data_IF_770896926710
#
_entry.id   IF_770896926710
#
_cell.length_a   1.000
_cell.length_b   1.000
_cell.length_c   1.000
_cell.angle_alpha   90.00
_cell.angle_beta   90.00
_cell.angle_gamma   90.00
#
_symmetry.space_group_name_H-M   'P 1'
#
loop_
_entity.id
_entity.type
_entity.pdbx_description
1 polymer ?
#
# COMPACT_ATOMS: atom_id res chain seq x y z
N UNK A 1 3.98 35.38 -10.30
CA UNK A 1 2.87 35.71 -10.84
C UNK A 1 1.87 35.16 -10.03
N UNK A 2 0.50 35.52 -9.52
CA UNK A 2 -0.45 35.17 -8.98
C UNK A 2 -1.20 34.53 -9.03
N UNK A 3 -1.52 33.20 -9.40
CA UNK A 3 -2.04 32.20 -9.80
C UNK A 3 -3.53 32.70 -8.84
N UNK A 4 -4.60 33.50 -9.81
CA UNK A 4 -6.01 33.51 -9.52
C UNK A 4 -6.60 32.19 -9.95
N UNK A 5 -7.14 31.53 -8.70
CA UNK A 5 -7.98 30.21 -9.21
C UNK A 5 -9.42 30.66 -8.14
N UNK A 6 -10.66 31.20 -9.25
CA UNK A 6 -12.05 31.16 -8.88
C UNK A 6 -12.68 29.87 -8.82
N UNK A 7 -13.51 28.46 -8.44
CA UNK A 7 -14.63 28.34 -8.56
C UNK A 7 -14.89 27.78 -7.14
N UNK A 8 -16.44 28.44 -6.91
CA UNK A 8 -17.04 28.06 -5.70
C UNK A 8 -18.44 27.36 -5.61
N UNK A 9 -19.51 27.75 -4.36
CA UNK A 9 -19.34 28.41 -2.98
C UNK A 9 -19.81 26.93 -2.19
N UNK A 10 -20.71 26.32 -1.23
CA UNK A 10 -21.75 27.05 -1.02
C UNK A 10 -22.29 26.80 0.40
N UNK A 11 -22.73 27.24 1.02
CA UNK A 11 -23.63 26.41 2.48
C UNK A 11 -24.72 26.87 2.78
N UNK A 12 -25.47 26.38 2.89
CA UNK A 12 -27.05 26.23 4.18
C UNK A 12 -27.87 25.50 4.62
N UNK A 13 -28.50 25.65 5.45
CA UNK A 13 -30.21 24.82 5.76
C UNK A 13 -30.58 23.61 5.35
N UNK A 14 -31.27 23.10 4.42
CA UNK A 14 -32.46 22.45 3.85
C UNK A 14 -32.18 22.03 3.05
N UNK A 15 -31.70 20.58 2.10
CA UNK A 15 -31.19 20.42 1.11
C UNK A 15 -30.99 18.88 0.54
N UNK A 16 -32.55 18.53 0.28
CA UNK A 16 -32.97 17.46 -0.82
C UNK A 16 -32.30 17.36 -1.87
N UNK A 17 -31.28 18.07 -2.47
CA UNK A 17 -31.48 18.90 -3.99
C UNK A 17 -29.73 18.54 -4.15
N UNK A 18 -28.83 18.38 -3.59
CA UNK A 18 -27.83 19.19 -3.70
C UNK A 18 -26.51 18.25 -4.20
N UNK A 19 -26.78 16.65 -4.09
CA UNK A 19 -25.43 15.56 -4.53
C UNK A 19 -25.02 15.98 -6.29
N UNK A 20 -26.18 16.55 -7.21
CA UNK A 20 -25.52 16.65 -8.76
C UNK A 20 -25.12 17.69 -8.89
N UNK A 21 -24.59 18.77 -7.72
CA UNK A 21 -24.31 19.91 -7.90
C UNK A 21 -22.81 20.17 -7.82
N UNK A 22 -22.12 19.05 -7.59
CA UNK A 22 -20.94 18.86 -6.49
C UNK A 22 -20.05 18.81 -7.54
N UNK A 23 -19.82 19.47 -9.04
CA UNK A 23 -19.08 19.76 -10.42
C UNK A 23 -17.43 20.26 -9.95
N UNK A 24 -16.65 19.11 -9.66
CA UNK A 24 -14.73 19.63 -9.43
C UNK A 24 -14.70 19.82 -11.06
N UNK A 25 -14.32 20.81 -10.99
CA UNK A 25 -12.70 20.88 -12.56
C UNK A 25 -10.97 20.59 -12.16
N UNK A 26 -11.50 19.29 -12.60
CA UNK A 26 -9.97 19.11 -12.15
C UNK A 26 -8.89 19.47 -13.29
N UNK A 27 -9.26 20.07 -13.96
CA UNK A 27 -8.10 20.28 -14.94
C UNK A 27 -6.82 21.32 -14.24
N UNK A 28 -7.08 21.98 -13.35
CA UNK A 28 -6.46 22.97 -12.50
C UNK A 28 -5.79 22.21 -11.05
N UNK A 29 -6.32 21.04 -10.84
CA UNK A 29 -5.71 20.47 -9.39
C UNK A 29 -5.08 19.04 -9.78
N UNK A 30 -3.66 19.36 -9.66
CA UNK A 30 -2.64 18.96 -9.74
C UNK A 30 -2.17 17.84 -8.66
N UNK A 31 -3.05 18.12 -7.83
CA UNK A 31 -3.25 17.26 -6.37
C UNK A 31 -4.32 17.40 -5.18
N UNK A 32 -5.15 16.36 -5.24
CA UNK A 32 -6.21 16.39 -4.10
C UNK A 32 -5.90 14.78 -3.24
N UNK A 33 -6.54 15.61 -2.06
CA UNK A 33 -6.87 14.54 -1.08
C UNK A 33 -7.83 14.18 -0.41
N UNK A 34 -8.26 12.99 -0.36
CA UNK A 34 -9.73 12.70 -0.01
C UNK A 34 -9.87 11.72 1.15
N UNK A 35 -10.82 11.75 2.16
CA UNK A 35 -10.22 11.25 3.32
C UNK A 35 -11.37 10.89 4.41
N UNK A 36 -11.35 9.57 4.35
CA UNK A 36 -12.19 8.68 5.44
C UNK A 36 -12.83 7.43 4.94
N UNK A 37 -14.19 7.10 5.58
CA UNK A 37 -14.28 5.48 5.48
C UNK A 37 -14.72 5.49 3.70
N UNK A 38 -15.50 6.36 3.36
CA UNK A 38 -16.19 6.70 2.41
C UNK A 38 -15.32 6.90 0.97
N UNK A 39 -13.71 7.47 1.66
CA UNK A 39 -12.79 8.09 0.19
C UNK A 39 -12.80 7.48 -1.09
N UNK A 40 -13.27 6.29 -1.03
CA UNK A 40 -12.76 5.42 -2.35
C UNK A 40 -13.85 5.79 -3.15
N UNK A 41 -15.70 6.12 -2.84
CA UNK A 41 -16.76 5.87 -3.43
C UNK A 41 -16.95 7.82 -3.79
N UNK A 42 -16.41 8.36 -2.67
CA UNK A 42 -16.42 9.62 -3.03
C UNK A 42 -15.32 10.28 -4.40
N UNK A 43 -14.22 9.47 -4.68
CA UNK A 43 -13.44 9.51 -5.83
C UNK A 43 -13.70 9.07 -6.70
N UNK A 44 -14.71 7.37 -6.46
CA UNK A 44 -15.33 7.03 -7.98
C UNK A 44 -16.26 8.50 -8.40
N UNK A 45 -17.30 8.49 -7.74
CA UNK A 45 -18.16 9.97 -8.40
C UNK A 45 -17.02 10.49 -8.67
N UNK A 46 -16.28 11.23 -8.38
CA UNK A 46 -15.42 12.69 -8.93
C UNK A 46 -15.12 12.09 -10.55
N UNK A 47 -14.62 11.01 -10.46
CA UNK A 47 -14.03 10.31 -11.46
C UNK A 47 -14.80 9.97 -12.38
N UNK A 48 -16.26 9.88 -12.56
CA UNK A 48 -17.13 9.52 -12.95
C UNK A 48 -17.66 10.77 -14.04
N UNK A 49 -17.16 12.17 -13.15
CA UNK A 49 -17.33 13.60 -13.89
C UNK A 49 -16.68 13.72 -15.10
N UNK A 50 -15.38 12.94 -14.75
CA UNK A 50 -14.45 12.94 -16.08
C UNK A 50 -14.03 12.13 -16.91
N UNK A 51 -15.04 10.69 -16.80
CA UNK A 51 -15.40 9.41 -17.28
C UNK A 51 -15.35 9.93 -18.52
N UNK A 52 -14.57 9.17 -19.97
CA UNK A 52 -14.41 9.36 -21.62
C UNK A 52 -14.14 10.56 -21.70
N UNK A 53 -13.32 11.88 -20.88
CA UNK A 53 -12.99 13.25 -21.42
C UNK A 53 -11.16 12.83 -21.05
N UNK A 54 -10.80 12.37 -19.71
CA UNK A 54 -9.10 11.90 -19.52
C UNK A 54 -8.87 10.61 -19.41
N UNK A 55 -7.56 10.13 -19.35
CA UNK A 55 -6.99 8.88 -19.13
C UNK A 55 -7.12 9.03 -17.57
N UNK A 56 -7.14 7.51 -17.00
CA UNK A 56 -7.57 7.88 -15.74
C UNK A 56 -7.19 6.25 -15.47
N UNK A 57 -5.85 6.58 -14.49
CA UNK A 57 -5.27 4.94 -14.13
C UNK A 57 -5.23 4.74 -12.13
N UNK A 58 -6.53 4.20 -11.90
CA UNK A 58 -6.60 3.57 -10.21
C UNK A 58 -6.04 3.15 -10.11
N UNK A 59 -5.08 3.23 -9.00
CA UNK A 59 -4.00 2.18 -8.60
C UNK A 59 -4.64 1.86 -7.01
N UNK A 60 -5.28 0.61 -6.84
CA UNK A 60 -5.65 -0.04 -5.32
C UNK A 60 -4.68 -1.17 -5.22
N UNK A 61 -3.74 -0.69 -4.43
CA UNK A 61 -2.88 -2.05 -3.66
C UNK A 61 -3.83 -2.74 -2.75
N UNK A 62 -4.77 -3.17 -2.00
CA UNK A 62 -5.14 -3.26 -0.89
C UNK A 62 -7.04 -3.56 -1.37
N UNK A 63 -7.11 -3.07 -2.30
CA UNK A 63 -8.73 -3.08 -2.33
C UNK A 63 -9.16 -4.01 -3.45
N UNK A 64 -10.48 -4.97 -3.40
CA UNK A 64 -10.99 -5.50 -5.02
C UNK A 64 -12.34 -5.01 -5.14
N UNK A 65 -12.31 -3.30 -4.46
CA UNK A 65 -13.61 -2.05 -4.53
C UNK A 65 -13.36 -1.49 -5.60
N UNK A 66 -14.17 -1.18 -6.26
CA UNK A 66 -14.51 0.04 -7.84
C UNK A 66 -15.87 -0.07 -8.31
N UNK A 67 -15.50 1.34 -9.44
CA UNK A 67 -16.65 1.55 -10.46
C UNK A 67 -16.50 0.67 -12.01
N UNK A 68 -18.40 0.01 -11.56
CA UNK A 68 -18.17 -1.13 -12.75
C UNK A 68 -17.95 -0.58 -14.07
N UNK A 69 -17.61 0.83 -14.63
CA UNK A 69 -17.46 1.32 -15.44
C UNK A 69 -15.86 1.67 -15.63
N UNK A 70 -15.07 0.99 -14.92
CA UNK A 70 -13.50 1.38 -15.18
C UNK A 70 -13.00 -0.10 -15.97
N UNK A 71 -12.66 -0.28 -17.00
CA UNK A 71 -12.06 -1.48 -17.23
C UNK A 71 -11.27 -2.23 -16.06
N UNK A 72 -11.58 -3.30 -15.81
CA UNK A 72 -10.53 -3.75 -14.15
C UNK A 72 -9.50 -4.66 -14.92
N UNK A 73 -8.76 -4.50 -13.79
CA UNK A 73 -6.85 -5.19 -13.99
C UNK A 73 -6.94 -5.80 -12.69
N UNK A 74 -6.85 -7.07 -12.82
CA UNK A 74 -5.52 -7.64 -11.33
C UNK A 74 -4.56 -7.82 -11.72
N UNK A 75 -3.46 -7.40 -10.79
CA UNK A 75 -2.30 -7.91 -11.24
C UNK A 75 -1.41 -9.38 -11.40
N UNK A 76 -1.35 -10.40 -11.96
CA UNK A 76 -1.30 -11.71 -11.93
C UNK A 76 -1.65 -12.61 -12.24
N UNK A 77 -3.29 -11.93 -12.23
CA UNK A 77 -4.46 -12.56 -13.12
C UNK A 77 -4.40 -11.89 -14.16
N UNK A 78 -5.51 -11.08 -15.02
CA UNK A 78 -5.21 -10.90 -16.25
C UNK A 78 -4.43 -9.33 -16.50
N UNK A 79 -3.49 -9.37 -15.98
CA UNK A 79 -3.18 -8.14 -16.18
C UNK A 79 -1.32 -7.99 -15.53
N UNK A 80 -0.32 -7.71 -16.16
CA UNK A 80 0.99 -7.48 -15.45
C UNK A 80 1.78 -6.47 -15.50
N UNK A 81 2.84 -5.86 -14.68
CA UNK A 81 3.31 -4.79 -14.86
C UNK A 81 5.01 -5.36 -14.29
N UNK A 82 6.46 -4.68 -14.85
CA UNK A 82 7.70 -5.23 -14.38
C UNK A 82 8.01 -4.09 -13.72
N UNK A 83 8.61 -4.43 -12.41
CA UNK A 83 8.96 -2.82 -11.66
C UNK A 83 10.32 -3.01 -11.72
N UNK A 84 11.23 -4.11 -12.61
CA UNK A 84 12.57 -3.94 -12.12
C UNK A 84 12.82 -3.32 -13.91
N UNK A 85 12.54 -3.23 -14.57
CA UNK A 85 12.30 -2.40 -16.39
C UNK A 85 12.82 -1.01 -15.96
N UNK A 86 13.75 -0.27 -16.44
CA UNK A 86 14.40 1.28 -16.24
C UNK A 86 13.68 1.98 -16.87
N UNK A 87 12.82 2.97 -15.89
CA UNK A 87 12.33 3.96 -17.08
C UNK A 87 13.23 5.36 -16.56
N UNK A 88 13.84 6.09 -17.74
CA UNK A 88 14.46 6.85 -17.83
C UNK A 88 16.15 6.63 -17.42
N UNK A 89 16.72 7.21 -16.42
CA UNK A 89 18.34 6.96 -15.77
C UNK A 89 18.02 5.48 -15.52
N UNK A 90 18.74 4.42 -15.73
CA UNK A 90 19.06 3.31 -14.80
C UNK A 90 19.72 3.88 -13.54
N UNK A 91 20.61 4.79 -12.84
CA UNK A 91 21.07 4.72 -12.05
C UNK A 91 20.03 5.31 -11.12
N UNK A 92 19.42 6.63 -11.69
CA UNK A 92 18.19 6.96 -10.49
C UNK A 92 17.23 5.81 -10.17
N UNK A 93 16.90 5.44 -11.24
CA UNK A 93 16.04 4.08 -11.42
C UNK A 93 16.31 2.90 -10.58
N UNK A 94 17.67 2.45 -10.48
CA UNK A 94 18.12 1.53 -9.64
C UNK A 94 18.20 1.79 -7.52
N UNK A 95 18.56 2.98 -7.69
CA UNK A 95 18.38 4.13 -6.07
C UNK A 95 16.89 3.88 -6.15
N UNK A 96 16.30 4.17 -6.64
CA UNK A 96 14.83 4.46 -6.30
C UNK A 96 14.03 3.08 -5.88
N UNK A 97 14.46 1.88 -7.26
CA UNK A 97 13.61 0.88 -6.21
C UNK A 97 14.03 0.10 -5.04
N UNK A 98 15.91 0.13 -5.10
CA UNK A 98 16.26 -0.38 -3.67
C UNK A 98 15.68 0.14 -2.47
N UNK A 99 15.53 1.38 -2.56
CA UNK A 99 15.12 2.67 -1.48
C UNK A 99 13.52 1.56 -1.17
N UNK A 100 12.65 1.36 -2.52
CA UNK A 100 11.28 1.14 -2.30
C UNK A 100 11.11 -0.98 -1.09
N UNK A 101 12.51 -1.52 -1.76
CA UNK A 101 12.40 -2.49 -1.23
C UNK A 101 12.98 -2.27 -0.23
N UNK A 102 13.79 -1.59 0.54
CA UNK A 102 14.57 -1.32 1.73
C UNK A 102 13.10 -0.48 2.77
N UNK A 103 11.88 0.21 2.14
CA UNK A 103 10.92 0.23 3.09
C UNK A 103 10.59 -0.93 3.04
N UNK A 104 9.86 -1.62 1.49
CA UNK A 104 8.69 -2.21 2.10
C UNK A 104 9.17 -3.97 3.07
N UNK A 105 10.83 -4.41 2.77
CA UNK A 105 10.89 -5.41 3.71
C UNK A 105 11.97 -5.27 5.10
N UNK A 106 11.91 -3.63 4.91
CA UNK A 106 13.20 -3.30 6.06
C UNK A 106 14.74 -3.52 6.08
N UNK A 107 15.21 -3.43 5.02
CA UNK A 107 16.52 -4.07 4.93
C UNK A 107 17.63 -3.30 5.10
N UNK A 108 18.66 -4.20 5.53
CA UNK A 108 19.52 -3.33 5.87
C UNK A 108 20.25 -2.87 5.05
N UNK A 109 21.49 -1.40 5.40
CA UNK A 109 22.29 -0.70 4.01
C UNK A 109 22.94 -2.19 3.02
N UNK A 110 23.76 -2.98 4.14
CA UNK A 110 24.52 -3.77 2.85
C UNK A 110 23.45 -4.24 2.06
N UNK A 111 22.25 -4.80 2.44
CA UNK A 111 21.49 -5.71 1.50
C UNK A 111 20.66 -5.09 0.07
N UNK A 112 20.48 -3.43 0.69
CA UNK A 112 19.99 -2.13 -0.22
C UNK A 112 21.05 -2.06 -0.71
N UNK A 113 21.90 -1.58 -1.15
CA UNK A 113 23.71 -1.89 -1.96
C UNK A 113 23.50 -3.25 -2.68
N UNK A 114 23.62 -3.86 -2.21
CA UNK A 114 23.64 -5.33 -3.12
C UNK A 114 22.60 -5.38 -4.08
N UNK A 115 21.44 -5.59 -3.62
CA UNK A 115 19.84 -4.75 -4.67
C UNK A 115 20.41 -3.80 -5.56
N UNK A 116 21.04 -3.02 -5.57
CA UNK A 116 21.03 -1.94 -6.18
C UNK A 116 22.33 -1.58 -7.18
N UNK A 117 23.16 -2.85 -7.05
CA UNK A 117 24.46 -3.42 -7.65
C UNK A 117 24.10 -4.44 -8.39
N UNK A 118 23.05 -5.38 -7.89
CA UNK A 118 22.49 -6.38 -8.93
C UNK A 118 21.24 -5.48 -9.82
N UNK A 119 20.74 -4.63 -9.72
CA UNK A 119 19.92 -3.87 -10.51
C UNK A 119 20.97 -3.32 -11.49
N UNK A 120 21.50 -2.59 -10.99
CA UNK A 120 22.53 -2.04 -12.22
C UNK A 120 23.65 -3.05 -13.20
N UNK A 121 23.59 -4.08 -12.46
CA UNK A 121 24.48 -5.05 -13.54
C UNK A 121 23.21 -5.41 -14.42
N UNK A 122 21.51 -6.06 -14.00
CA UNK A 122 20.74 -6.63 -14.86
C UNK A 122 20.65 -5.67 -15.87
N UNK A 123 20.53 -4.07 -15.56
CA UNK A 123 20.44 -3.21 -16.38
C UNK A 123 21.41 -2.61 -17.09
N UNK A 124 22.68 -3.16 -17.28
CA UNK A 124 23.52 -3.07 -18.20
C UNK A 124 23.90 -4.46 -19.28
N UNK A 125 22.99 -5.68 -18.59
CA UNK A 125 22.96 -7.11 -19.58
C UNK A 125 21.71 -7.17 -20.11
N UNK A 126 20.81 -6.25 -19.69
CA UNK A 126 19.21 -6.33 -20.61
C UNK A 126 18.84 -4.46 -20.93
N UNK A 127 17.71 -4.45 -21.87
CA UNK A 127 17.04 -2.95 -21.69
C UNK A 127 15.23 -3.41 -21.11
N UNK A 128 15.44 -4.64 -21.00
CA UNK A 128 14.34 -5.15 -20.38
C UNK A 128 14.51 -6.62 -19.16
N UNK A 129 14.78 -6.08 -17.98
CA UNK A 129 15.23 -7.45 -17.25
C UNK A 129 13.90 -7.70 -16.34
N UNK A 130 13.97 -9.00 -16.13
CA UNK A 130 13.17 -9.55 -15.77
C UNK A 130 13.15 -9.66 -13.96
N UNK A 131 12.57 -10.31 -13.15
CA UNK A 131 12.79 -10.59 -11.91
C UNK A 131 13.66 -11.87 -12.13
N UNK A 132 14.29 -12.75 -13.01
CA UNK A 132 15.28 -13.65 -12.96
C UNK A 132 16.69 -13.13 -13.16
N UNK A 133 16.66 -12.08 -14.44
CA UNK A 133 17.91 -11.15 -14.40
C UNK A 133 18.31 -10.68 -13.31
N UNK A 134 17.85 -9.92 -12.56
CA UNK A 134 17.58 -9.42 -11.20
C UNK A 134 18.20 -10.83 -10.25
N UNK A 135 17.61 -11.51 -9.78
CA UNK A 135 18.23 -12.37 -8.98
C UNK A 135 19.34 -13.13 -9.45
N UNK A 136 19.51 -13.68 -10.58
CA UNK A 136 20.76 -14.36 -11.16
C UNK A 136 22.05 -13.04 -11.01
N UNK A 137 21.63 -11.61 -11.31
CA UNK A 137 22.23 -10.54 -10.59
C UNK A 137 23.05 -10.28 -9.25
N UNK A 138 21.79 -10.32 -8.43
CA UNK A 138 22.16 -10.73 -6.88
C UNK A 138 22.78 -11.52 -6.32
N UNK A 139 22.20 -13.05 -6.56
CA UNK A 139 23.19 -14.42 -6.25
C UNK A 139 24.74 -13.82 -6.14
N UNK A 140 24.80 -13.13 -7.14
CA UNK A 140 26.74 -12.37 -6.86
C UNK A 140 26.92 -11.44 -6.69
N UNK A 141 25.94 -10.28 -6.23
CA UNK A 141 26.23 -9.03 -5.66
C UNK A 141 26.11 -9.56 -3.64
N UNK A 142 25.44 -10.48 -3.76
CA UNK A 142 24.84 -10.90 -2.21
C UNK A 142 26.28 -11.60 -1.63
N UNK A 143 27.39 -11.85 -2.08
CA UNK A 143 28.28 -12.75 -1.64
C UNK A 143 29.67 -11.70 -0.91
N UNK A 144 28.82 -10.82 -0.96
CA UNK A 144 29.87 -10.15 0.15
C UNK A 144 28.84 -9.56 1.58
N UNK A 145 27.89 -9.94 1.38
CA UNK A 145 26.72 -9.81 2.91
C UNK A 145 26.80 -11.18 3.60
N UNK A 146 26.48 -10.94 5.02
CA UNK A 146 26.17 -12.31 5.62
C UNK A 146 25.30 -13.68 5.53
N UNK A 147 25.38 -14.97 5.44
CA UNK A 147 24.81 -15.80 4.93
C UNK A 147 22.89 -15.73 4.97
N UNK A 148 22.79 -15.27 6.20
CA UNK A 148 21.89 -14.65 6.66
C UNK A 148 20.98 -13.35 5.58
N UNK A 149 21.67 -12.29 5.57
CA UNK A 149 21.03 -11.20 4.64
C UNK A 149 21.13 -11.99 3.51
N UNK A 150 22.01 -12.37 3.32
CA UNK A 150 22.02 -12.62 1.55
C UNK A 150 20.51 -13.31 1.15
N UNK A 151 20.36 -14.49 2.02
CA UNK A 151 19.26 -15.86 1.73
C UNK A 151 18.04 -15.04 1.97
N UNK A 152 17.96 -13.88 2.82
CA UNK A 152 16.43 -13.29 3.15
C UNK A 152 16.49 -12.60 1.82
N UNK A 153 17.75 -11.97 1.26
CA UNK A 153 17.62 -10.86 -0.04
C UNK A 153 17.18 -11.61 -0.99
N UNK A 154 17.40 -12.69 -1.16
CA UNK A 154 17.21 -13.45 -2.45
C UNK A 154 15.53 -14.46 -2.39
N UNK A 155 15.35 -14.56 -1.64
CA UNK A 155 13.82 -15.30 -1.14
C UNK A 155 12.80 -14.20 -1.51
N UNK A 156 13.35 -12.69 -1.31
CA UNK A 156 12.49 -11.37 -1.39
C UNK A 156 12.57 -11.27 -3.14
N UNK A 157 13.49 -11.49 -4.16
CA UNK A 157 13.60 -11.59 -5.55
C UNK A 157 12.99 -12.97 -5.96
N UNK A 158 13.50 -13.77 -5.70
CA UNK A 158 12.68 -15.03 -5.96
C UNK A 158 11.04 -15.56 -5.86
N UNK A 159 10.80 -15.21 -4.65
CA UNK A 159 9.34 -14.53 -4.81
C UNK A 159 8.77 -13.86 -6.10
N UNK A 160 9.72 -12.74 -6.29
CA UNK A 160 9.12 -12.46 -7.78
C UNK A 160 9.21 -12.99 -8.95
N UNK A 161 9.74 -14.28 -9.11
CA UNK A 161 9.76 -14.98 -10.54
C UNK A 161 8.38 -16.26 -9.94
N UNK A 162 7.73 -16.12 -9.13
CA UNK A 162 7.36 -17.27 -8.89
C UNK A 162 5.37 -16.90 -8.41
N UNK A 163 4.27 -17.71 -8.99
CA UNK A 163 3.04 -17.78 -8.93
C UNK A 163 2.35 -17.14 -9.09
N UNK A 164 1.26 -16.03 -8.53
CA UNK A 164 0.56 -15.08 -9.16
C UNK A 164 1.54 -13.64 -9.02
N UNK A 165 2.26 -13.64 -7.98
CA UNK A 165 3.54 -12.27 -7.77
C UNK A 165 4.16 -12.35 -8.99
N UNK A 166 4.99 -13.56 -9.68
CA UNK A 166 5.89 -13.76 -10.77
C UNK A 166 5.28 -13.56 -12.01
N UNK A 167 3.70 -14.16 -12.11
CA UNK A 167 3.09 -13.00 -13.32
C UNK A 167 2.43 -12.40 -13.59
N UNK A 168 2.34 -11.37 -12.03
CA UNK A 168 2.35 -9.94 -12.13
C UNK A 168 3.36 -9.44 -12.71
N UNK A 169 4.32 -9.92 -12.64
CA UNK A 169 6.36 -8.86 -12.95
C UNK A 169 6.19 -9.01 -14.24
N UNK A 170 5.75 -9.49 -15.08
CA UNK A 170 5.92 -10.25 -16.51
C UNK A 170 5.90 -8.75 -17.48
N UNK A 171 5.33 -7.92 -17.49
CA UNK A 171 5.22 -6.91 -18.26
C UNK A 171 4.07 -6.71 -19.46
N UNK A 172 3.11 -7.24 -19.23
CA UNK A 172 2.04 -7.11 -20.43
C UNK A 172 0.97 -5.79 -20.06
N UNK A 173 0.83 -5.66 -19.19
CA UNK A 173 0.16 -3.89 -19.18
C UNK A 173 0.70 -2.46 -19.78
N UNK A 174 0.75 -2.24 -20.45
CA UNK A 174 0.49 -0.58 -21.25
C UNK A 174 -0.25 0.15 -20.06
N UNK A 175 0.62 1.38 -19.35
CA UNK A 175 -0.42 2.33 -18.71
C UNK A 175 -0.58 3.78 -19.36
N UNK A 176 -0.40 3.65 -20.86
CA UNK A 176 -0.92 4.79 -21.65
C UNK A 176 -2.01 4.75 -22.32
N UNK A 177 -2.71 5.32 -22.34
CA UNK A 177 -4.23 5.88 -23.25
C UNK A 177 -5.40 4.95 -21.97
N UNK A 178 -5.28 4.42 -21.02
CA UNK A 178 -5.84 3.77 -20.37
C UNK A 178 -7.12 4.69 -19.63
N UNK A 179 -8.33 3.71 -19.67
CA UNK A 179 -8.70 3.74 -18.44
C UNK A 179 -8.99 2.45 -17.62
N UNK A 180 -8.50 2.66 -16.81
CA UNK A 180 -8.63 1.42 -15.61
C UNK A 180 -8.59 1.33 -14.01
N UNK A 181 -9.00 0.44 -13.64
CA UNK A 181 -8.26 -0.01 -12.37
C UNK A 181 -7.58 -0.96 -11.77
N UNK A 182 -6.57 -1.03 -11.38
CA UNK A 182 -5.91 -1.90 -11.03
C UNK A 182 -5.59 -2.30 -10.01
N UNK A 183 -5.77 -3.25 -9.65
CA UNK A 183 -5.63 -4.13 -7.94
C UNK A 183 -4.85 -4.56 -7.99
N UNK A 184 -4.29 -5.08 -6.87
CA UNK A 184 -3.27 -5.85 -6.31
C UNK A 184 -3.22 -6.50 -4.70
N UNK A 185 -5.09 -6.25 -4.21
CA UNK A 185 -5.88 -7.03 -3.09
C UNK A 185 -5.21 -8.60 -2.72
N UNK A 186 -4.88 -9.01 -4.36
CA UNK A 186 -4.63 -10.83 -3.82
C UNK A 186 -3.02 -10.83 -3.88
N UNK A 187 -2.04 -9.82 -4.25
CA UNK A 187 -0.21 -9.84 -3.54
C UNK A 187 0.03 -9.56 -2.38
N UNK A 188 0.63 -9.86 -1.86
CA UNK A 188 1.03 -9.83 -0.82
C UNK A 188 1.71 -8.33 -0.19
N UNK A 189 1.12 -7.78 0.79
CA UNK A 189 1.03 -5.89 0.88
C UNK A 189 2.12 -5.79 0.32
N UNK A 190 3.45 -6.17 0.91
CA UNK A 190 5.17 -5.06 0.86
C UNK A 190 5.32 -5.37 -1.39
N UNK A 191 4.86 -6.38 -1.66
CA UNK A 191 5.04 -6.49 -3.10
C UNK A 191 4.11 -5.48 -3.79
N UNK A 192 2.60 -5.42 -3.23
CA UNK A 192 1.80 -4.23 -3.97
C UNK A 192 2.29 -2.77 -4.02
N UNK A 193 2.68 -3.06 -2.66
CA UNK A 193 3.93 -1.52 -2.29
C UNK A 193 5.05 -0.97 -3.47
N UNK A 194 5.68 -1.89 -3.52
CA UNK A 194 6.85 -2.44 -4.55
C UNK A 194 6.08 -1.67 -6.24
N UNK A 195 4.98 -2.18 -6.33
CA UNK A 195 4.56 -2.92 -7.78
C UNK A 195 3.71 -0.85 -8.08
N UNK A 196 2.67 -0.92 -6.78
CA UNK A 196 2.22 0.51 -7.18
C UNK A 196 3.19 2.00 -7.32
N UNK A 197 4.08 1.70 -6.40
CA UNK A 197 5.19 2.70 -6.48
C UNK A 197 5.92 2.40 -7.81
N UNK A 198 6.43 1.57 -8.43
CA UNK A 198 6.83 1.59 -9.30
C UNK A 198 6.07 2.05 -10.74
N UNK A 199 4.71 1.70 -10.79
CA UNK A 199 3.55 2.13 -11.60
C UNK A 199 3.93 3.53 -11.39
N UNK A 200 3.73 4.07 -10.55
CA UNK A 200 3.94 5.83 -10.29
C UNK A 200 5.08 6.32 -10.39
N UNK A 201 6.18 5.68 -10.46
CA UNK A 201 7.53 6.34 -11.40
C UNK A 201 7.21 6.35 -12.69
N UNK A 202 6.39 4.99 -13.16
CA UNK A 202 6.33 5.16 -15.15
C UNK A 202 5.66 5.92 -15.64
N UNK A 203 4.18 6.27 -14.70
CA UNK A 203 3.72 7.52 -15.28
C UNK A 203 3.88 8.56 -15.14
N UNK A 204 4.46 9.08 -13.69
CA UNK A 204 5.70 9.97 -14.06
C UNK A 204 6.92 10.48 -14.46
N UNK A 205 7.69 9.57 -14.86
CA UNK A 205 8.50 9.71 -16.15
C UNK A 205 8.50 9.26 -18.16
N UNK A 206 6.89 8.90 -18.03
CA UNK A 206 6.36 8.86 -19.39
C UNK A 206 5.31 10.21 -19.76
N UNK A 207 5.02 10.76 -18.86
CA UNK A 207 4.54 12.19 -18.88
C UNK A 207 3.08 11.99 -19.01
N UNK A 208 2.89 10.97 -18.41
CA UNK A 208 1.38 10.43 -18.12
C UNK A 208 0.47 11.75 -18.07
N UNK A 209 -0.62 12.28 -18.98
CA UNK A 209 -1.96 13.46 -18.89
C UNK A 209 -3.11 12.54 -18.48
N UNK A 210 -3.65 13.17 -17.57
CA UNK A 210 -4.93 12.72 -16.91
C UNK A 210 -5.00 12.54 -15.91
N UNK A 211 -5.70 11.49 -15.03
CA UNK A 211 -6.21 11.22 -13.45
C UNK A 211 -5.24 9.87 -13.19
N UNK A 212 -4.68 10.46 -12.42
CA UNK A 212 -3.91 9.28 -11.20
C UNK A 212 -4.57 8.73 -9.50
N UNK A 213 -5.51 7.83 -9.49
CA UNK A 213 -5.55 8.13 -8.16
C UNK A 213 -5.13 6.64 -7.38
N UNK A 214 -4.20 7.09 -6.19
CA UNK A 214 -4.12 5.96 -5.46
C UNK A 214 -4.64 5.67 -3.78
N UNK A 215 -5.25 4.62 -3.93
CA UNK A 215 -6.11 4.12 -2.67
C UNK A 215 -5.09 3.83 -1.38
N UNK A 216 -5.97 3.68 -0.37
CA UNK A 216 -5.22 3.52 1.14
C UNK A 216 -3.95 3.90 1.42
N UNK A 217 -3.80 5.57 0.94
CA UNK A 217 -2.27 5.94 0.62
C UNK A 217 -1.75 6.02 2.26
N UNK A 218 -2.54 5.82 3.42
CA UNK A 218 -1.92 5.33 4.66
C UNK A 218 -1.36 4.32 4.78
N UNK A 219 -1.98 3.17 4.52
CA UNK A 219 -1.70 1.96 4.40
C UNK A 219 -0.52 1.52 3.33
N UNK A 220 -0.62 2.47 2.03
CA UNK A 220 0.70 2.35 1.32
C UNK A 220 2.03 3.13 1.66
N UNK A 221 1.96 4.19 2.89
CA UNK A 221 2.95 4.60 3.64
C UNK A 221 3.76 3.74 4.68
N UNK A 222 2.77 2.99 5.40
CA UNK A 222 3.41 2.15 6.56
C UNK A 222 4.27 1.30 5.84
N UNK A 223 4.01 0.64 4.96
CA UNK A 223 4.72 -0.45 4.02
C UNK A 223 6.19 0.63 3.66
N UNK A 224 5.78 1.07 2.55
CA UNK A 224 6.94 1.99 1.84
C UNK A 224 7.92 2.52 3.08
N UNK A 225 7.51 2.82 3.97
CA UNK A 225 8.26 3.52 5.74
C UNK A 225 9.24 4.31 5.50
N UNK A 226 10.46 4.12 5.56
CA UNK A 226 11.20 5.47 4.78
C UNK A 226 11.34 5.58 3.49
N UNK A 227 10.78 4.77 2.42
CA UNK A 227 11.02 5.10 0.81
C UNK A 227 9.67 6.58 0.82
N UNK A 228 8.91 6.54 2.04
CA UNK A 228 7.61 7.43 2.08
C UNK A 228 8.54 8.80 1.14
N UNK A 229 9.69 9.66 1.53
CA UNK A 229 10.10 10.53 0.94
C UNK A 229 9.94 10.43 -0.71
N UNK A 230 10.47 9.15 -1.31
CA UNK A 230 10.49 8.99 -2.69
C UNK A 230 9.30 9.37 -3.44
N UNK A 231 7.91 8.72 -2.48
CA UNK A 231 6.69 9.02 -2.99
C UNK A 231 6.49 10.69 -3.00
N UNK A 232 6.72 11.23 -1.82
CA UNK A 232 6.35 12.75 -1.86
C UNK A 232 7.47 13.42 -2.90
N UNK A 233 8.44 12.79 -3.25
CA UNK A 233 9.26 13.35 -4.56
C UNK A 233 8.61 13.56 -5.70
N UNK A 234 8.05 12.21 -6.16
CA UNK A 234 7.38 11.83 -7.36
C UNK A 234 6.25 13.17 -7.42
N UNK A 235 5.25 13.25 -6.49
CA UNK A 235 4.15 13.98 -6.03
C UNK A 235 4.63 15.71 -6.10
N UNK A 236 5.79 15.44 -6.21
CA UNK A 236 6.31 17.11 -5.86
C UNK A 236 6.59 17.65 -7.83
N UNK A 237 7.10 16.56 -8.35
CA UNK A 237 7.49 16.53 -10.19
C UNK A 237 6.30 16.54 -10.80
N UNK A 238 5.28 15.57 -10.69
CA UNK A 238 4.30 15.89 -11.57
C UNK A 238 3.56 17.00 -11.78
N UNK A 239 3.79 18.30 -10.39
CA UNK A 239 3.10 19.54 -10.63
C UNK A 239 3.50 20.52 -11.86
N UNK A 240 4.37 20.02 -12.93
CA UNK A 240 5.20 20.15 -13.80
C UNK A 240 4.19 20.06 -15.17
N UNK A 241 3.48 18.71 -15.28
CA UNK A 241 2.41 18.33 -16.21
C UNK A 241 0.99 17.72 -16.24
N UNK A 242 0.19 17.88 -17.23
CA UNK A 242 -1.27 18.11 -17.13
C UNK A 242 -1.93 16.48 -16.42
N UNK A 243 -1.57 16.26 -14.84
CA UNK A 243 -1.42 15.26 -14.06
C UNK A 243 -1.80 15.58 -12.91
N UNK A 244 -3.41 14.98 -12.84
CA UNK A 244 -4.41 15.10 -11.31
C UNK A 244 -3.72 13.69 -10.22
N UNK A 245 -3.12 14.34 -8.93
CA UNK A 245 -3.25 12.99 -8.62
C UNK A 245 -4.81 13.20 -7.23
N UNK A 246 -4.77 12.32 -7.03
CA UNK A 246 -6.15 11.99 -6.09
C UNK A 246 -5.72 10.75 -5.30
N UNK A 247 -5.39 11.17 -3.69
CA UNK A 247 -4.80 10.94 -2.79
C UNK A 247 -5.89 10.38 -1.57
N UNK A 248 -6.34 8.80 -2.32
CA UNK A 248 -7.15 8.41 -0.83
C UNK A 248 -6.72 7.89 0.35
N UNK A 249 -6.87 8.25 2.12
CA UNK A 249 -7.00 7.96 3.01
C UNK A 249 -7.78 7.44 3.40
N UNK A 250 -7.94 6.28 4.71
CA UNK A 250 -8.83 5.78 5.52
C UNK A 250 -9.52 6.84 6.34
N UNK A 251 -8.44 7.30 7.04
CA UNK A 251 -8.69 8.95 7.87
C UNK A 251 -8.04 9.78 7.77
N UNK A 252 -8.41 11.03 8.15
CA UNK A 252 -7.75 12.39 7.54
C UNK A 252 -7.01 12.92 8.30
N UNK A 253 -6.87 12.64 9.43
CA UNK A 253 -5.54 12.16 10.94
C UNK A 253 -4.44 11.61 10.08
N UNK A 254 -4.68 10.39 9.51
CA UNK A 254 -2.76 9.54 8.59
C UNK A 254 -2.50 10.42 7.82
N UNK A 255 -3.51 10.78 6.77
CA UNK A 255 -3.05 11.96 5.66
C UNK A 255 -1.61 12.54 5.74
N UNK A 256 -0.35 12.11 5.12
CA UNK A 256 0.85 12.70 5.71
C UNK A 256 0.79 14.83 5.17
N UNK A 257 1.24 15.14 6.23
CA UNK A 257 1.36 16.55 6.94
C UNK A 257 1.91 17.45 5.42
N UNK A 258 2.95 16.30 4.45
CA UNK A 258 3.64 17.01 3.28
C UNK A 258 3.03 16.85 2.10
N UNK A 259 1.76 16.00 2.48
CA UNK A 259 0.34 15.97 1.34
C UNK A 259 -0.81 17.12 1.19
N UNK A 260 -0.95 17.14 2.85
CA UNK A 260 -1.95 18.47 3.42
C UNK A 260 -1.27 19.77 3.75
N UNK A 261 -0.19 19.75 3.53
CA UNK A 261 0.77 21.05 2.78
C UNK A 261 0.63 21.65 1.25
N UNK A 262 0.66 20.94 0.61
CA UNK A 262 0.67 20.92 -0.80
C UNK A 262 -0.65 20.55 -1.84
N UNK A 263 -1.73 19.93 -1.09
CA UNK A 263 -3.22 19.92 -1.48
C UNK A 263 -3.31 20.80 -2.42
N UNK A 264 -4.07 21.21 -3.79
CA UNK A 264 -4.69 22.10 -3.77
C UNK A 264 -6.33 22.25 -3.29
N UNK A 265 -6.37 20.90 -3.19
CA UNK A 265 -7.59 20.89 -2.39
C UNK A 265 -8.13 19.33 -1.58
N UNK A 266 -8.82 19.63 -0.13
CA UNK A 266 -8.42 19.04 0.54
C UNK A 266 -10.39 18.43 1.12
N UNK A 267 -10.80 17.19 0.71
CA UNK A 267 -11.97 16.63 0.87
C UNK A 267 -12.11 15.72 2.34
N UNK A 268 -12.47 15.77 3.14
CA UNK A 268 -12.43 15.27 4.60
C UNK A 268 -14.17 14.47 5.06
N UNK A 269 -14.27 13.41 5.17
CA UNK A 269 -15.76 13.01 5.99
C UNK A 269 -16.02 13.19 7.09
N UNK A 270 -16.96 12.52 7.79
CA UNK A 270 -17.49 12.63 9.18
C UNK A 270 -16.37 11.83 9.49
N UNK A 271 -15.47 12.44 11.46
CA UNK A 271 -14.47 12.20 11.72
C UNK A 271 -14.57 10.66 12.33
N UNK A 272 -13.66 9.66 12.01
CA UNK A 272 -13.84 8.43 12.35
C UNK A 272 -12.86 8.23 14.05
N UNK A 273 -11.65 9.04 14.14
CA UNK A 273 -10.97 8.82 15.57
C UNK A 273 -11.16 10.31 16.01
N UNK A 274 -10.74 10.53 17.53
CA UNK A 274 -10.96 11.55 17.91
C UNK A 274 -10.01 12.67 17.14
N UNK A 275 -8.54 11.91 16.90
CA UNK A 275 -7.94 12.88 16.17
C UNK A 275 -8.01 13.34 14.60
N UNK A 276 -8.77 12.82 13.83
CA UNK A 276 -10.43 13.45 12.91
C UNK A 276 -11.21 14.36 13.22
N UNK A 277 -11.81 13.47 14.52
CA UNK A 277 -12.77 14.92 15.17
C UNK A 277 -11.73 16.81 14.98
N UNK A 278 -10.27 16.39 16.06
CA UNK A 278 -9.91 17.67 16.07
C UNK A 278 -8.95 18.06 15.17
N UNK A 279 -8.37 17.48 14.08
CA UNK A 279 -8.08 17.97 12.91
C UNK A 279 -9.12 18.78 12.01
N UNK A 280 -10.37 17.95 12.07
CA UNK A 280 -11.57 18.69 11.05
C UNK A 280 -12.09 19.84 12.10
N UNK A 281 -12.00 20.39 13.56
CA UNK A 281 -12.03 20.97 14.35
C UNK A 281 -11.37 22.19 13.88
N UNK A 282 -10.15 21.65 13.69
CA UNK A 282 -9.53 22.49 13.15
C UNK A 282 -9.45 23.41 11.47
N UNK A 283 -9.75 22.23 11.14
CA UNK A 283 -9.80 23.21 9.36
C UNK A 283 -11.41 23.70 9.49
N UNK A 284 -12.06 23.19 9.83
CA UNK A 284 -13.86 24.04 9.34
C UNK A 284 -14.65 24.44 10.62
N UNK A 285 -13.82 24.59 12.12
CA UNK A 285 -14.24 25.16 13.20
C UNK A 285 -15.61 24.63 13.90
N UNK A 286 -15.00 24.61 15.35
CA UNK A 286 -16.07 23.98 16.32
C UNK A 286 -17.98 24.13 15.99
N UNK A 287 -17.79 25.45 15.16
CA UNK A 287 -19.61 25.52 14.98
C UNK A 287 -19.99 24.79 13.81
N UNK A 288 -19.05 24.39 13.08
CA UNK A 288 -19.26 23.38 11.45
C UNK A 288 -19.45 21.93 11.90
N UNK A 289 -18.85 21.10 12.80
CA UNK A 289 -18.52 20.17 13.21
C UNK A 289 -19.86 19.45 13.65
N UNK A 290 -20.65 20.38 14.22
CA UNK A 290 -22.51 19.80 15.02
C UNK A 290 -23.22 19.37 13.16
N UNK A 291 -22.58 19.75 11.86
CA UNK A 291 -23.27 19.31 11.04
C UNK A 291 -22.78 17.79 10.56
N UNK A 292 -21.46 17.59 10.52
CA UNK A 292 -20.97 16.43 10.61
C UNK A 292 -21.32 15.39 11.03
N UNK A 293 -22.23 15.44 12.10
CA UNK A 293 -22.65 14.16 12.53
C UNK A 293 -23.90 13.58 12.36
N UNK A 294 -24.10 13.64 11.32
CA UNK A 294 -24.84 12.31 10.36
C UNK A 294 -23.55 11.62 9.43
N UNK A 295 -24.27 10.51 8.90
CA UNK A 295 -23.65 9.25 8.15
C UNK A 295 -23.40 10.33 6.69
N UNK A 296 -24.16 10.91 6.73
CA UNK A 296 -24.31 11.29 4.92
C UNK A 296 -23.41 13.04 4.78
N UNK A 297 -22.86 13.53 5.72
CA UNK A 297 -22.05 14.72 5.61
C UNK A 297 -20.25 14.61 5.84
N UNK A 298 -20.22 15.84 4.78
CA UNK A 298 -18.66 15.67 4.51
C UNK A 298 -18.16 16.88 4.20
N UNK A 299 -16.99 17.39 4.87
CA UNK A 299 -16.38 19.03 4.68
C UNK A 299 -15.04 18.90 3.56
N UNK A 300 -15.49 20.15 3.24
CA UNK A 300 -14.38 20.51 2.48
C UNK A 300 -13.54 21.92 2.84
N UNK A 301 -12.38 21.70 2.86
CA UNK A 301 -11.35 23.18 2.76
C UNK A 301 -10.41 23.45 1.59
N UNK A 302 -11.16 24.59 0.99
CA UNK A 302 -9.95 25.19 0.36
C UNK A 302 -9.36 26.04 0.55
N UNK A 303 -7.68 26.79 0.14
CA UNK A 303 -7.10 27.33 1.10
C UNK A 303 -7.16 28.41 1.72
N UNK A 304 -8.56 29.03 1.03
CA UNK A 304 -9.13 30.46 1.67
C UNK A 304 -10.58 30.15 1.93
N UNK A 305 -11.12 29.09 1.87
CA UNK A 305 -12.85 28.89 1.99
C UNK A 305 -12.89 27.21 2.38
N UNK A 306 -13.84 27.01 3.54
CA UNK A 306 -14.27 25.56 3.91
C UNK A 306 -15.97 25.96 3.89
N UNK A 307 -16.19 24.52 3.46
CA UNK A 307 -18.11 24.10 3.27
C UNK A 307 -18.18 22.78 4.14
N UNK A 308 -19.38 22.81 3.73
CA UNK A 308 -19.93 21.22 4.25
C UNK A 308 -20.65 21.20 2.69
N UNK A 309 -20.80 19.39 2.20
CA UNK A 309 -21.54 19.19 1.49
C UNK A 309 -22.19 17.82 1.77
N UNK A 310 -23.45 17.26 1.39
CA UNK A 310 -23.79 16.08 1.06
C UNK A 310 -23.49 14.78 0.33
N UNK A 311 -23.01 13.95 -0.02
CA UNK A 311 -23.13 13.20 -0.72
C UNK A 311 -23.25 11.84 -0.40
N UNK A 312 -23.98 11.03 -1.23
CA UNK A 312 -24.38 9.92 -1.33
C UNK A 312 -23.43 8.76 -1.24
N UNK A 313 -23.88 7.43 -0.20
CA UNK A 313 -22.97 6.19 -0.45
C UNK A 313 -23.47 5.92 -1.41
N UNK A 314 -23.02 5.98 -2.61
CA UNK A 314 -23.18 4.51 -3.60
C UNK A 314 -22.16 3.06 -3.46
N UNK A 315 -22.95 2.80 -3.39
CA UNK A 315 -22.34 1.24 -2.89
C UNK A 315 -21.06 0.91 -3.93
N UNK A 316 -19.55 0.60 -3.18
CA UNK A 316 -18.77 -0.05 -4.03
C UNK A 316 -19.32 -1.52 -4.60
N UNK A 317 -19.24 -1.72 -5.42
CA UNK A 317 -19.52 -3.34 -5.42
C UNK A 317 -18.20 -3.99 -5.67
N UNK A 318 -17.94 -5.24 -5.04
CA UNK A 318 -16.60 -5.94 -5.24
C UNK A 318 -16.67 -6.30 -6.94
N UNK A 319 -15.62 -6.23 -7.38
CA UNK A 319 -15.09 -6.29 -8.56
C UNK A 319 -14.88 -7.59 -9.56
N UNK A 320 -15.86 -8.86 -9.97
CA UNK A 320 -15.34 -9.75 -10.36
C UNK A 320 -14.25 -9.86 -11.84
N UNK A 321 -13.55 -10.60 -12.16
CA UNK A 321 -12.24 -10.72 -12.78
C UNK A 321 -12.73 -11.76 -13.88
N UNK A 322 -12.24 -11.53 -14.89
CA UNK A 322 -12.94 -13.02 -15.98
C UNK A 322 -10.91 -13.85 -15.46
N UNK A 323 -10.85 -14.45 -15.19
CA UNK A 323 -9.80 -15.91 -14.83
C UNK A 323 -9.00 -16.50 -16.36
N UNK A 324 -8.09 -15.47 -16.87
CA UNK A 324 -7.10 -15.91 -17.42
C UNK A 324 -5.96 -16.53 -17.04
N UNK A 325 -5.92 -17.51 -15.93
CA UNK A 325 -5.07 -18.21 -14.91
C UNK A 325 -4.22 -19.36 -16.04
N UNK A 326 -3.23 -18.78 -16.11
CA UNK A 326 -1.66 -20.35 -16.86
C UNK A 326 -1.67 -21.18 -15.43
N UNK A 327 -1.62 -22.17 -15.98
CA UNK A 327 -1.62 -23.19 -14.67
C UNK A 327 -1.06 -23.36 -13.68
N UNK A 328 -0.92 -23.60 -12.67
CA UNK A 328 -0.58 -23.55 -11.74
C UNK A 328 0.99 -24.31 -11.59
N UNK A 329 2.22 -23.24 -11.09
CA UNK A 329 3.35 -24.49 -10.62
C UNK A 329 3.05 -24.31 -9.09
N UNK A 330 4.06 -25.21 -8.26
CA UNK A 330 3.26 -25.50 -6.73
C UNK A 330 2.89 -24.13 -5.94
N UNK A 331 2.12 -24.43 -5.21
CA UNK A 331 1.37 -23.49 -3.90
C UNK A 331 2.82 -22.92 -3.17
N UNK A 332 2.62 -21.85 -2.78
CA UNK A 332 4.00 -21.02 -2.02
C UNK A 332 3.88 -21.49 -1.08
N UNK A 333 5.29 -21.70 -0.22
CA UNK A 333 5.52 -22.22 1.56
C UNK A 333 5.20 -20.68 1.82
N UNK A 334 4.48 -20.55 2.96
CA UNK A 334 4.41 -19.26 4.03
C UNK A 334 5.94 -19.16 4.61
N UNK A 335 6.35 -17.75 4.76
CA UNK A 335 7.29 -17.62 6.06
C UNK A 335 7.28 -18.29 6.92
N UNK A 336 6.15 -18.61 7.42
CA UNK A 336 6.71 -19.53 8.66
C UNK A 336 6.80 -20.91 8.19
N UNK A 337 6.45 -21.97 7.40
CA UNK A 337 6.45 -22.65 7.01
C UNK A 337 7.88 -22.95 6.29
N UNK A 338 8.37 -21.62 5.57
CA UNK A 338 9.74 -21.16 5.26
C UNK A 338 10.97 -22.03 6.28
N UNK A 339 10.66 -21.10 7.51
CA UNK A 339 11.33 -20.85 8.75
C UNK A 339 11.54 -21.07 9.71
N UNK A 340 10.38 -22.17 10.02
CA UNK A 340 9.99 -22.91 10.89
C UNK A 340 9.62 -24.16 10.27
N UNK A 341 9.06 -24.50 9.19
CA UNK A 341 9.10 -26.21 8.83
C UNK A 341 7.58 -26.27 9.58
N UNK A 342 7.86 -27.85 10.10
CA UNK A 342 6.66 -28.27 10.81
C UNK A 342 6.05 -27.83 11.59
N UNK A 343 6.68 -26.59 12.39
CA UNK A 343 6.48 -25.95 13.68
C UNK A 343 5.73 -24.82 13.08
N UNK A 344 5.40 -24.06 11.54
CA UNK A 344 4.90 -23.21 11.37
C UNK A 344 3.48 -22.87 11.87
N UNK A 345 2.21 -23.81 12.38
CA UNK A 345 1.04 -23.40 12.83
C UNK A 345 1.57 -23.13 14.38
N UNK A 346 2.25 -23.93 15.16
CA UNK A 346 2.35 -23.64 16.65
C UNK A 346 3.13 -22.16 16.29
N UNK A 347 4.21 -21.58 15.74
CA UNK A 347 4.22 -20.03 15.83
C UNK A 347 3.22 -19.51 15.38
N UNK A 348 2.50 -19.81 14.36
CA UNK A 348 0.77 -19.19 13.83
C UNK A 348 0.09 -18.39 15.25
N UNK A 349 0.18 -19.41 15.96
CA UNK A 349 -0.74 -19.76 17.35
C UNK A 349 0.14 -18.49 18.36
N UNK A 350 0.94 -18.54 18.12
CA UNK A 350 2.02 -17.87 19.69
C UNK A 350 1.74 -16.57 18.98
N UNK A 351 2.45 -16.24 17.48
CA UNK A 351 2.04 -14.81 16.81
C UNK A 351 0.76 -14.00 16.98
N UNK A 352 -0.20 -15.26 16.73
CA UNK A 352 -1.65 -14.23 16.29
C UNK A 352 -1.82 -14.01 18.28
N UNK A 353 -1.47 -14.82 19.25
CA UNK A 353 -1.91 -14.66 21.01
C UNK A 353 -1.16 -13.08 21.28
N UNK A 354 0.28 -12.61 20.41
CA UNK A 354 0.82 -11.82 19.99
C UNK A 354 0.48 -10.78 19.17
N UNK A 355 -0.67 -10.61 18.63
CA UNK A 355 -1.43 -9.78 18.03
C UNK A 355 -2.51 -9.10 18.67
N UNK A 356 -3.22 -9.64 19.29
CA UNK A 356 -4.28 -8.94 21.10
C UNK A 356 -3.08 -8.19 21.34
N UNK A 357 -2.13 -8.56 22.09
CA UNK A 357 -1.50 -7.17 22.69
C UNK A 357 0.27 -7.99 23.09
N UNK A 358 0.84 -7.38 23.06
CA UNK A 358 2.36 -7.64 24.09
C UNK A 358 1.87 -8.27 25.11
N UNK A 359 3.24 -9.00 26.11
CA UNK A 359 2.49 -10.36 27.04
C UNK A 359 4.30 -10.46 27.23
N UNK A 360 4.19 -10.88 28.91
CA UNK A 360 5.56 -11.19 29.04
C UNK A 360 5.53 -12.74 28.99
N UNK A 361 6.99 -12.98 28.93
CA UNK A 361 8.09 -14.35 28.19
C UNK A 361 7.51 -15.32 28.63
N UNK A 362 7.33 -15.65 29.89
CA UNK A 362 6.46 -16.59 31.08
C UNK A 362 5.28 -16.78 30.47
N UNK A 363 4.18 -15.81 30.22
CA UNK A 363 3.03 -15.56 29.84
C UNK A 363 2.60 -16.40 27.88
N UNK A 364 3.59 -15.77 27.80
CA UNK A 364 4.00 -16.65 26.56
C UNK A 364 4.21 -17.75 26.27
N UNK A 365 5.11 -18.41 27.06
CA UNK A 365 5.80 -19.88 27.39
C UNK A 365 4.35 -20.57 27.49
N UNK A 366 3.74 -20.45 28.66
CA UNK A 366 2.36 -20.93 29.82
C UNK A 366 1.62 -20.94 28.58
N UNK A 367 0.96 -19.85 27.87
CA UNK A 367 -0.27 -19.60 26.22
C UNK A 367 0.46 -21.37 25.52
N UNK A 368 1.84 -21.42 25.11
CA UNK A 368 2.30 -22.17 24.46
C UNK A 368 2.00 -23.63 24.83
N UNK A 369 2.74 -23.83 26.11
CA UNK A 369 2.23 -25.09 27.00
C UNK A 369 1.12 -25.53 26.71
N UNK A 370 -0.14 -25.02 27.16
CA UNK A 370 -1.59 -25.22 27.50
C UNK A 370 -2.37 -24.77 25.94
N UNK A 371 -2.36 -24.95 24.76
CA UNK A 371 -2.84 -24.30 23.69
C UNK A 371 -2.03 -25.01 23.12
N UNK A 372 -0.85 -25.78 22.95
CA UNK A 372 -0.35 -26.55 21.62
C UNK A 372 0.41 -27.93 22.35
N UNK A 373 -0.07 -28.42 23.38
CA UNK A 373 0.36 -29.36 24.56
C UNK A 373 1.42 -29.53 24.57
N UNK A 374 2.75 -28.07 24.44
CA UNK A 374 3.88 -28.87 24.28
C UNK A 374 4.49 -28.66 25.61
N UNK A 375 6.12 -29.20 25.96
CA UNK A 375 6.58 -29.51 27.07
C UNK A 375 7.67 -27.68 27.22
N UNK A 376 7.53 -27.06 28.46
CA UNK A 376 8.02 -25.80 28.79
C UNK A 376 9.28 -25.91 28.05
N UNK A 377 10.64 -26.67 27.68
CA UNK A 377 11.42 -26.54 26.84
C UNK A 377 11.39 -26.35 25.54
N UNK A 378 10.13 -26.89 24.80
CA UNK A 378 9.94 -26.86 23.11
C UNK A 378 9.03 -25.65 23.21
N UNK A 379 8.48 -25.16 24.16
CA UNK A 379 8.08 -23.81 24.43
C UNK A 379 8.77 -22.45 24.47
N UNK A 380 9.58 -22.18 25.13
CA UNK A 380 11.13 -21.47 25.24
C UNK A 380 11.90 -22.14 24.19
N UNK A 381 12.00 -22.98 23.29
CA UNK A 381 12.48 -22.98 21.98
C UNK A 381 11.95 -22.49 20.86
N UNK A 382 10.41 -22.51 20.50
CA UNK A 382 9.67 -21.91 19.75
C UNK A 382 9.98 -20.13 19.77
N UNK A 383 9.56 -19.65 21.13
CA UNK A 383 9.76 -18.33 21.45
C UNK A 383 11.02 -17.80 20.89
N UNK A 384 12.12 -18.11 21.41
CA UNK A 384 13.81 -18.34 21.13
C UNK A 384 13.49 -18.05 19.51
N UNK A 385 13.41 -19.38 19.11
CA UNK A 385 13.02 -19.09 16.80
C UNK A 385 12.30 -18.07 16.47
N UNK A 386 11.14 -17.51 17.02
CA UNK A 386 10.74 -16.19 17.24
C UNK A 386 10.95 -15.29 16.87
N UNK A 387 11.94 -15.09 18.29
CA UNK A 387 12.74 -13.71 18.33
C UNK A 387 14.24 -13.98 17.67
N UNK A 388 14.71 -14.67 17.78
CA UNK A 388 15.79 -15.12 16.66
C UNK A 388 15.71 -14.51 14.70
N UNK A 389 14.29 -15.11 14.40
CA UNK A 389 14.22 -14.76 13.29
C UNK A 389 13.64 -13.13 13.27
N UNK A 390 13.10 -12.72 14.18
CA UNK A 390 12.97 -11.60 14.07
C UNK A 390 11.23 -11.15 14.35
N UNK A 391 10.64 -12.62 14.07
CA UNK A 391 9.29 -12.26 14.14
C UNK A 391 8.41 -11.87 15.35
N UNK A 392 8.96 -11.82 16.55
CA UNK A 392 8.52 -11.32 17.98
C UNK A 392 10.07 -10.46 18.37
N UNK A 393 9.89 -9.19 19.07
CA UNK A 393 10.87 -8.98 20.05
C UNK A 393 10.57 -8.77 21.41
N UNK A 394 11.96 -8.66 22.16
CA UNK A 394 11.55 -8.43 23.53
C UNK A 394 11.85 -7.00 24.08
N UNK A 395 11.16 -6.41 24.72
CA UNK A 395 10.93 -5.03 25.29
C UNK A 395 11.40 -4.88 27.00
N UNK A 396 11.81 -3.86 27.46
CA UNK A 396 12.03 -3.94 28.68
C UNK A 396 10.12 -2.94 29.19
N UNK A 397 9.56 -2.84 29.83
CA UNK A 397 8.38 -2.21 29.95
C UNK A 397 8.86 -1.38 31.63
N UNK A 398 8.20 -0.29 31.51
CA UNK A 398 8.51 0.66 32.71
C UNK A 398 8.18 -0.09 34.48
N UNK A 399 7.79 -1.57 34.31
CA UNK A 399 7.61 -2.25 35.49
C UNK A 399 9.20 -3.27 35.64
N UNK A 400 10.17 -2.92 34.44
CA UNK A 400 11.02 -3.90 34.75
C UNK A 400 11.27 -4.98 34.25
N UNK A 401 10.23 -5.79 33.49
CA UNK A 401 10.10 -7.19 32.99
C UNK A 401 10.49 -6.84 31.54
N UNK A 402 10.48 -8.06 31.11
CA UNK A 402 10.62 -8.36 29.60
C UNK A 402 9.25 -8.83 28.71
N UNK A 403 9.03 -8.18 28.38
CA UNK A 403 7.53 -8.04 27.40
C UNK A 403 7.76 -8.79 25.85
N UNK A 404 7.56 -9.75 25.40
CA UNK A 404 7.27 -9.68 23.62
C UNK A 404 6.16 -9.23 23.30
N UNK A 405 6.26 -8.42 22.14
CA UNK A 405 5.95 -8.02 21.49
C UNK A 405 5.69 -8.86 19.55
N UNK A 406 4.79 -9.17 18.99
CA UNK A 406 4.90 -9.12 17.75
C UNK A 406 5.73 -7.83 16.92
N UNK A 407 6.37 -8.23 15.93
CA UNK A 407 6.85 -7.72 14.74
C UNK A 407 6.15 -7.13 13.74
N UNK A 408 6.74 -6.29 12.74
CA UNK A 408 5.64 -6.37 11.74
C UNK A 408 6.20 -7.20 10.89
N UNK A 409 7.21 -7.60 10.92
CA UNK A 409 8.00 -9.23 9.64
C UNK A 409 6.76 -10.39 10.44
N UNK A 410 6.61 -10.30 11.79
CA UNK A 410 5.62 -11.40 12.45
C UNK A 410 4.35 -11.23 12.09
N UNK A 411 3.73 -10.10 11.77
CA UNK A 411 2.61 -10.00 11.46
C UNK A 411 2.18 -10.12 9.93
N UNK A 412 3.35 -9.30 8.81
CA UNK A 412 3.32 -10.20 7.48
C UNK A 412 3.38 -11.80 7.54
N UNK A 413 4.03 -12.02 8.45
CA UNK A 413 3.87 -13.85 8.04
C UNK A 413 2.87 -14.33 8.59
N UNK A 414 2.37 -13.76 9.66
CA UNK A 414 0.52 -14.04 9.96
C UNK A 414 -0.34 -14.14 8.87
N UNK A 415 -0.36 -12.78 7.84
CA UNK A 415 -1.54 -12.32 7.19
C UNK A 415 -0.87 -13.06 5.81
N UNK A 416 0.73 -13.37 5.62
CA UNK A 416 0.67 -14.38 4.52
C UNK A 416 0.24 -15.96 4.59
N UNK A 417 0.20 -16.36 5.90
CA UNK A 417 -0.23 -17.89 5.92
C UNK A 417 -2.17 -17.72 6.07
N UNK A 418 -2.29 -16.69 6.70
CA UNK A 418 -3.73 -16.40 6.64
C UNK A 418 -4.60 -16.61 5.08
N UNK A 419 -3.70 -15.83 4.42
CA UNK A 419 -3.89 -15.42 2.93
C UNK A 419 -3.65 -16.99 1.88
N UNK A 420 -3.25 -17.58 2.56
CA UNK A 420 -2.75 -19.24 1.92
C UNK A 420 -3.50 -20.21 2.42
N UNK A 421 -4.02 -20.34 3.64
CA UNK A 421 -4.51 -21.21 4.17
C UNK A 421 -6.29 -21.18 3.51
N UNK A 422 -6.35 -19.71 3.12
CA UNK A 422 -7.60 -18.91 2.63
C UNK A 422 -7.19 -19.34 1.07
N UNK A 423 -6.83 -19.54 0.56
CA UNK A 423 -6.58 -20.72 -0.66
C UNK A 423 -7.12 -21.66 -1.38
N UNK A 424 -6.82 -22.80 0.05
CA UNK A 424 -6.90 -24.14 0.50
C UNK A 424 -8.54 -24.41 0.64
N UNK A 425 -9.05 -23.30 1.07
CA UNK A 425 -10.61 -23.34 1.31
C UNK A 425 -11.56 -23.07 0.54
N UNK A 426 -10.98 -22.61 -1.07
CA UNK A 426 -12.16 -22.03 -2.42
C UNK A 426 -11.98 -23.35 -3.12
N UNK A 427 -12.27 -24.62 -3.04
CA UNK A 427 -12.90 -25.66 -4.35
C UNK A 427 -14.09 -25.60 -4.36
#
# INVERSE_FOLDING_TARGET
>A
MSTIVEVGWIVDGDADALVDTLRIDLSNVHLLTVSGAWSLNATCHLLGQVAGSVNLVVVSPYTAEGPQWLRHLSLGLNASFNPFKPVGDKLAYSHFIADIFKGAFSLNNAQTSALRRALMRAYLSSKEPTAEDVLSALEIESTELTNRDSIELIEIVEAMCRGRLGAACTNRLELTDLQAIISMSELPPSYASILSMAMLMYLVKNGFKGVVVLCNLDVLREFIGSAWRNFVYLVNKMKVEPLTIIACTSSASFTPLELRTRAHMIIVGSPLTPEDAKYVSAMVGRKRLKLLNSKERFAYNLISSSGVIEIPLEETVKMHVEEELKALLEAPRSMLHAKLGNKAKMAYDILSFLRDGASTRDSVISYAMHRLDVSSLEASRLVNTLLIHGLASEVVGADGKYWLKITVRGLNALEELEALEGWLTRE
#
